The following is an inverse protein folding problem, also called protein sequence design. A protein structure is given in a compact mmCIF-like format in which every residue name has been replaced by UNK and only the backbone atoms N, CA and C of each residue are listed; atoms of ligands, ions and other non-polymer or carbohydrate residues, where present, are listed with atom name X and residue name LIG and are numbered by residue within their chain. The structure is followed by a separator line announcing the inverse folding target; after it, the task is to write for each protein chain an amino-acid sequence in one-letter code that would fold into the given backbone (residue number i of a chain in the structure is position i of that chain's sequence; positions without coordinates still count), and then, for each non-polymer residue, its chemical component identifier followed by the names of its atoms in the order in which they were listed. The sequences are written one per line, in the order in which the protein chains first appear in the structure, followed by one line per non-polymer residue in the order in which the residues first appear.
data_IF_064577312419
#
_entry.id   IF_064577312419
#
_cell.length_a   1.000
_cell.length_b   1.000
_cell.length_c   1.000
_cell.angle_alpha   90.00
_cell.angle_beta   90.00
_cell.angle_gamma   90.00
#
_symmetry.space_group_name_H-M   'P 1'
#
loop_
_entity.id
_entity.type
_entity.pdbx_description
1 polymer ?
#
# COMPACT_ATOMS: atom_id res chain seq x y z
N UNK A 1 63.15 5.85 -49.94
CA UNK A 1 63.51 4.18 -50.30
C UNK A 1 63.87 3.81 -48.93
N UNK A 2 63.23 3.11 -48.19
CA UNK A 2 63.40 2.71 -46.96
C UNK A 2 65.03 2.20 -46.16
N UNK A 3 64.77 1.91 -44.76
CA UNK A 3 65.87 1.83 -44.27
C UNK A 3 67.15 2.51 -43.19
N UNK A 4 66.74 2.87 -42.25
CA UNK A 4 67.49 3.85 -41.35
C UNK A 4 68.12 3.13 -40.11
N UNK A 5 69.05 2.38 -40.61
CA UNK A 5 70.33 2.40 -39.66
C UNK A 5 69.87 2.57 -38.16
N UNK A 6 70.97 1.91 -37.30
CA UNK A 6 71.57 2.10 -36.01
C UNK A 6 71.80 0.50 -35.28
N UNK A 7 72.73 -0.22 -35.25
CA UNK A 7 74.01 0.24 -33.62
C UNK A 7 73.87 0.06 -32.80
N UNK A 8 74.69 -1.11 -32.46
CA UNK A 8 75.08 -1.73 -31.32
C UNK A 8 76.05 -0.95 -30.69
N UNK A 9 76.86 -1.27 -29.34
CA UNK A 9 75.64 -1.52 -27.83
C UNK A 9 76.33 -0.86 -26.78
N UNK A 10 76.23 -0.79 -25.87
CA UNK A 10 76.95 -0.79 -24.41
C UNK A 10 76.45 -0.93 -23.05
N UNK A 11 76.65 -1.91 -21.77
CA UNK A 11 76.82 -1.29 -20.33
C UNK A 11 75.88 -2.02 -20.03
N UNK A 12 76.59 -3.11 -19.13
CA UNK A 12 76.76 -3.65 -17.46
C UNK A 12 75.24 -2.48 -16.73
N UNK A 13 74.26 -3.43 -15.55
CA UNK A 13 74.75 -4.91 -15.03
C UNK A 13 73.39 -4.74 -13.69
N UNK A 14 73.51 -5.64 -12.53
CA UNK A 14 73.08 -6.93 -12.71
C UNK A 14 71.87 -7.25 -11.39
N UNK A 15 71.45 -8.36 -11.27
CA UNK A 15 70.69 -8.89 -10.12
C UNK A 15 69.75 -9.04 -9.68
N UNK A 16 68.29 -9.63 -9.50
CA UNK A 16 68.63 -10.92 -8.53
C UNK A 16 67.14 -11.76 -8.69
N UNK A 17 67.23 -12.93 -7.70
CA UNK A 17 66.59 -13.96 -7.20
C UNK A 17 65.78 -15.17 -7.90
N UNK A 18 66.12 -16.05 -8.06
CA UNK A 18 65.14 -17.27 -7.51
C UNK A 18 65.01 -18.28 -6.61
N UNK A 19 64.55 -18.59 -5.86
CA UNK A 19 64.38 -19.65 -4.92
C UNK A 19 63.48 -20.91 -5.01
N UNK A 20 64.09 -22.17 -4.95
CA UNK A 20 63.38 -23.39 -4.99
C UNK A 20 62.91 -24.35 -3.95
N UNK A 21 62.03 -24.90 -3.36
CA UNK A 21 60.90 -25.94 -3.07
C UNK A 21 61.71 -26.78 -1.81
N UNK A 22 60.66 -26.74 -1.60
CA UNK A 22 60.35 -28.26 -0.97
C UNK A 22 58.98 -28.61 0.24
N UNK A 23 58.63 -29.17 -0.10
CA UNK A 23 57.26 -30.09 0.92
C UNK A 23 56.30 -30.22 1.93
N UNK A 24 55.22 -30.72 1.69
CA UNK A 24 54.47 -30.79 2.50
C UNK A 24 54.21 -31.80 3.59
N UNK A 25 53.74 -32.16 4.71
CA UNK A 25 52.15 -32.29 4.63
C UNK A 25 51.66 -32.24 6.53
N UNK A 26 50.18 -32.36 5.78
CA UNK A 26 49.27 -32.96 6.83
C UNK A 26 48.54 -32.29 8.32
N UNK A 27 47.27 -31.84 8.48
CA UNK A 27 46.50 -31.56 9.33
C UNK A 27 45.20 -31.84 8.78
N UNK A 28 44.00 -32.31 9.65
CA UNK A 28 42.84 -32.31 8.55
C UNK A 28 41.89 -31.67 9.02
N UNK A 29 41.32 -30.72 8.24
CA UNK A 29 40.07 -29.97 8.71
C UNK A 29 39.01 -29.69 7.77
N UNK A 30 37.95 -31.13 7.58
CA UNK A 30 36.56 -30.83 7.24
C UNK A 30 36.30 -29.89 7.72
N UNK A 31 36.10 -29.21 6.68
CA UNK A 31 35.02 -27.93 6.56
C UNK A 31 34.50 -28.00 4.89
N UNK A 32 33.38 -29.09 4.84
CA UNK A 32 32.39 -28.69 3.88
C UNK A 32 31.62 -27.74 4.02
N UNK A 33 31.95 -26.52 3.76
CA UNK A 33 30.83 -25.33 3.51
C UNK A 33 29.67 -26.17 2.75
N UNK A 34 28.50 -26.25 2.37
CA UNK A 34 27.53 -26.84 2.06
C UNK A 34 27.34 -25.63 1.28
N UNK A 35 27.09 -24.59 -0.26
CA UNK A 35 26.53 -24.08 -0.74
C UNK A 35 25.40 -23.75 -0.85
N UNK A 36 24.20 -24.69 -0.50
CA UNK A 36 22.92 -24.57 -0.71
C UNK A 36 22.31 -23.94 0.66
N UNK A 37 22.41 -23.77 1.71
CA UNK A 37 21.96 -23.15 2.55
C UNK A 37 21.35 -21.77 2.56
N UNK A 38 20.62 -21.14 1.21
CA UNK A 38 19.68 -20.27 1.20
C UNK A 38 18.35 -20.51 1.39
N UNK A 39 17.92 -20.80 2.54
CA UNK A 39 16.48 -21.05 2.62
C UNK A 39 15.37 -20.47 1.53
N UNK A 40 14.47 -20.85 1.02
CA UNK A 40 13.40 -19.53 0.75
C UNK A 40 12.23 -19.82 1.78
N UNK A 41 12.61 -19.23 2.85
CA UNK A 41 11.56 -19.19 4.17
C UNK A 41 10.88 -17.81 4.12
N UNK A 42 11.47 -16.67 3.44
CA UNK A 42 10.40 -15.18 3.41
C UNK A 42 9.45 -15.36 2.76
N UNK A 43 9.39 -16.26 1.52
CA UNK A 43 8.17 -16.09 0.64
C UNK A 43 7.16 -16.51 0.95
N UNK A 44 7.16 -17.62 1.90
CA UNK A 44 6.03 -18.67 2.47
C UNK A 44 5.72 -17.63 3.65
N UNK A 45 6.63 -16.77 4.18
CA UNK A 45 6.14 -16.10 5.79
C UNK A 45 5.65 -14.90 5.22
N UNK A 46 6.44 -14.32 4.12
CA UNK A 46 5.15 -13.19 3.36
C UNK A 46 4.42 -13.28 2.90
N UNK A 47 3.90 -14.63 2.14
CA UNK A 47 2.42 -15.23 2.01
C UNK A 47 1.28 -14.97 3.23
N UNK A 48 2.10 -16.02 4.10
CA UNK A 48 1.48 -16.07 5.58
C UNK A 48 0.95 -14.97 6.22
N UNK A 49 1.98 -13.81 6.70
CA UNK A 49 1.42 -12.35 6.87
C UNK A 49 0.61 -11.95 5.78
N UNK A 50 0.60 -11.94 4.95
CA UNK A 50 -0.53 -11.31 3.67
C UNK A 50 -1.61 -11.96 4.17
N UNK A 51 -1.85 -12.84 4.10
CA UNK A 51 -3.57 -14.10 4.47
C UNK A 51 -3.71 -13.38 5.63
N UNK A 52 -2.90 -13.66 6.87
CA UNK A 52 -3.42 -12.86 7.70
C UNK A 52 -4.07 -11.21 7.95
N UNK A 53 -2.97 -10.75 7.58
CA UNK A 53 -3.60 -9.10 6.94
C UNK A 53 -4.73 -8.95 6.25
N UNK A 54 -5.54 -9.87 5.41
CA UNK A 54 -6.45 -10.19 4.53
C UNK A 54 -7.71 -10.33 5.56
N UNK A 55 -6.99 -11.14 6.33
CA UNK A 55 -8.71 -11.87 7.34
C UNK A 55 -8.71 -11.02 8.36
N UNK A 56 -7.54 -9.90 9.15
CA UNK A 56 -8.01 -9.07 9.96
C UNK A 56 -8.65 -7.96 9.75
N UNK A 57 -8.21 -7.82 8.30
CA UNK A 57 -9.74 -6.63 7.16
C UNK A 57 -10.69 -7.51 6.97
N UNK A 58 -11.18 -8.60 6.41
CA UNK A 58 -12.47 -9.22 6.37
C UNK A 58 -12.75 -9.26 7.50
N UNK A 59 -12.36 -9.78 8.88
CA UNK A 59 -13.08 -9.56 10.17
C UNK A 59 -13.67 -7.98 10.31
N UNK A 60 -12.91 -6.95 10.60
CA UNK A 60 -13.43 -5.54 10.49
C UNK A 60 -14.39 -5.50 9.82
N UNK A 61 -14.16 -5.23 8.74
CA UNK A 61 -16.12 -5.26 7.48
C UNK A 61 -16.79 -6.13 7.97
N UNK A 62 -16.22 -7.00 8.47
CA UNK A 62 -17.91 -7.50 8.91
C UNK A 62 -18.54 -7.32 9.89
N UNK A 63 -18.26 -6.68 10.50
CA UNK A 63 -18.56 -6.20 12.01
C UNK A 63 -19.55 -5.32 11.69
N UNK A 64 -19.50 -4.12 10.60
CA UNK A 64 -20.92 -2.87 10.46
C UNK A 64 -22.16 -3.87 9.35
N UNK A 65 -23.31 -3.98 10.07
CA UNK A 65 -24.00 -4.14 9.68
C UNK A 65 -24.37 -3.47 7.97
N UNK A 66 -25.17 -4.30 7.39
CA UNK A 66 -25.38 -3.98 5.66
C UNK A 66 -26.59 -2.73 5.85
N UNK A 67 -26.73 -2.04 5.26
CA UNK A 67 -27.42 -0.84 5.11
C UNK A 67 -28.89 -1.14 4.46
N UNK A 68 -29.98 -0.60 4.68
CA UNK A 68 -31.05 -0.55 3.80
C UNK A 68 -31.17 0.98 3.09
N UNK A 69 -32.21 0.89 2.08
CA UNK A 69 -32.50 1.99 1.37
C UNK A 69 -32.67 3.40 2.14
N UNK A 70 -33.66 3.09 3.16
CA UNK A 70 -33.80 4.19 3.93
C UNK A 70 -32.60 4.43 4.61
N UNK A 71 -31.71 4.03 5.49
CA UNK A 71 -30.68 3.90 6.38
C UNK A 71 -30.02 4.96 5.12
N UNK A 72 -29.18 4.41 4.25
CA UNK A 72 -28.69 5.05 2.87
C UNK A 72 -28.64 6.34 2.63
N UNK A 73 -29.90 6.89 2.93
CA UNK A 73 -31.06 8.14 2.21
C UNK A 73 -30.72 9.40 3.75
N UNK A 74 -30.73 8.16 4.98
CA UNK A 74 -30.89 8.97 6.09
C UNK A 74 -29.13 9.31 6.69
N UNK A 75 -28.37 8.67 6.15
CA UNK A 75 -27.19 8.86 6.34
C UNK A 75 -26.45 10.28 5.55
N UNK A 76 -26.81 10.00 4.19
CA UNK A 76 -26.60 10.88 2.46
C UNK A 76 -27.31 12.49 2.99
N UNK A 77 -28.40 12.89 3.68
CA UNK A 77 -28.68 13.96 4.41
C UNK A 77 -27.65 15.05 5.51
N UNK A 78 -27.01 13.43 6.52
CA UNK A 78 -26.34 14.14 7.78
C UNK A 78 -25.45 14.67 6.87
N UNK A 79 -24.74 13.80 5.89
CA UNK A 79 -23.49 14.14 5.54
C UNK A 79 -23.57 15.42 4.24
N UNK A 80 -25.06 15.93 3.97
CA UNK A 80 -25.07 16.79 3.12
C UNK A 80 -25.02 18.00 4.20
N UNK A 81 -25.73 17.98 5.41
CA UNK A 81 -26.67 18.85 6.63
C UNK A 81 -24.75 19.36 7.20
N UNK A 82 -24.02 18.15 7.69
CA UNK A 82 -22.76 18.71 8.24
C UNK A 82 -21.53 19.39 6.78
N UNK A 83 -21.56 19.14 5.80
CA UNK A 83 -20.96 19.71 4.82
C UNK A 83 -22.00 21.65 4.71
N UNK A 84 -23.01 21.35 4.89
CA UNK A 84 -23.11 22.56 4.26
C UNK A 84 -23.05 23.76 6.04
N UNK A 85 -23.32 22.81 6.96
CA UNK A 85 -23.16 23.90 8.35
C UNK A 85 -21.44 23.77 8.00
N UNK A 86 -20.48 23.29 7.35
CA UNK A 86 -19.39 23.36 7.14
C UNK A 86 -18.91 24.47 6.43
N UNK A 87 -19.61 24.81 5.55
CA UNK A 87 -19.55 25.59 4.30
C UNK A 87 -19.89 27.25 4.83
N UNK A 88 -21.00 27.24 5.86
CA UNK A 88 -21.62 28.31 6.60
C UNK A 88 -20.34 28.59 7.83
N UNK A 89 -20.16 27.84 8.30
CA UNK A 89 -18.67 28.54 9.06
C UNK A 89 -17.73 28.65 8.61
N UNK A 90 -17.22 28.47 7.38
CA UNK A 90 -15.83 29.14 6.58
C UNK A 90 -16.56 30.51 5.62
N UNK A 91 -17.34 30.37 5.29
CA UNK A 91 -18.05 31.41 4.40
C UNK A 91 -18.31 32.62 5.25
N UNK A 92 -18.80 32.66 6.29
CA UNK A 92 -19.29 33.83 7.32
C UNK A 92 -18.78 33.61 8.45
N UNK A 93 -18.29 34.65 9.36
CA UNK A 93 -17.26 35.12 10.45
C UNK A 93 -18.22 35.07 11.40
N UNK A 94 -19.41 35.67 11.38
CA UNK A 94 -20.47 36.42 12.14
C UNK A 94 -21.10 35.48 13.10
N UNK A 95 -21.08 34.64 13.34
CA UNK A 95 -22.00 33.50 13.99
C UNK A 95 -21.13 33.80 15.26
N UNK A 96 -22.30 33.51 16.24
CA UNK A 96 -22.02 33.75 17.80
C UNK A 96 -21.32 32.64 18.19
N UNK A 97 -20.76 32.77 19.58
CA UNK A 97 -20.05 31.62 20.04
C UNK A 97 -20.66 30.19 20.02
N UNK A 98 -22.51 30.27 20.57
CA UNK A 98 -23.43 29.69 20.95
C UNK A 98 -23.61 28.59 19.25
N UNK A 99 -23.77 29.31 18.39
CA UNK A 99 -24.30 28.93 16.97
C UNK A 99 -23.13 28.43 16.48
N UNK A 100 -21.52 28.63 16.31
CA UNK A 100 -20.49 28.39 15.96
C UNK A 100 -20.45 26.88 16.47
N UNK A 101 -20.77 26.22 17.83
CA UNK A 101 -21.00 25.08 18.80
C UNK A 101 -22.04 24.48 18.10
N UNK A 102 -23.16 24.72 17.70
CA UNK A 102 -24.32 24.05 17.09
C UNK A 102 -23.47 23.32 15.55
N UNK A 103 -23.34 24.24 15.14
CA UNK A 103 -22.39 24.09 13.41
C UNK A 103 -21.56 23.13 13.48
N UNK A 104 -20.50 22.93 14.47
CA UNK A 104 -19.46 22.46 14.91
C UNK A 104 -20.34 20.54 15.01
N UNK A 105 -20.94 20.74 15.83
CA UNK A 105 -22.08 19.59 16.11
C UNK A 105 -22.33 18.63 14.93
N UNK A 106 -23.26 19.58 14.00
CA UNK A 106 -23.26 18.87 12.73
C UNK A 106 -22.87 18.46 12.22
N UNK A 107 -21.35 19.46 11.84
CA UNK A 107 -20.37 18.88 11.15
C UNK A 107 -19.62 17.54 11.46
N UNK A 108 -19.31 17.39 12.73
CA UNK A 108 -19.10 16.01 13.21
C UNK A 108 -19.89 15.28 12.65
N UNK A 109 -21.25 15.24 13.23
CA UNK A 109 -22.20 13.81 12.49
C UNK A 109 -22.42 13.97 11.15
N UNK A 110 -21.92 15.14 10.20
CA UNK A 110 -22.05 14.49 8.95
C UNK A 110 -20.75 13.33 8.80
N UNK A 111 -19.74 14.20 9.28
CA UNK A 111 -18.02 13.03 9.21
C UNK A 111 -18.83 11.91 9.90
N UNK A 112 -19.32 11.79 10.57
CA UNK A 112 -19.84 10.18 11.32
C UNK A 112 -20.46 9.29 10.17
N UNK A 113 -21.63 10.04 9.92
CA UNK A 113 -22.52 9.87 9.17
C UNK A 113 -21.46 9.11 7.58
N UNK A 114 -20.75 9.87 7.23
CA UNK A 114 -20.15 9.49 5.75
C UNK A 114 -18.94 8.13 6.10
N UNK A 115 -18.69 8.08 7.65
CA UNK A 115 -17.57 7.25 7.85
C UNK A 115 -18.76 6.09 7.91
N UNK A 116 -20.13 6.42 8.32
CA UNK A 116 -20.62 5.10 8.50
C UNK A 116 -21.23 4.58 7.11
N UNK A 117 -21.66 5.01 6.28
CA UNK A 117 -21.57 4.96 4.60
C UNK A 117 -20.89 4.18 4.33
N UNK A 118 -19.32 4.80 4.33
CA UNK A 118 -18.31 4.00 3.88
C UNK A 118 -17.82 2.90 4.44
N UNK A 119 -17.96 2.89 5.47
CA UNK A 119 -17.50 1.08 6.15
C UNK A 119 -19.02 0.25 6.05
N UNK A 120 -19.90 0.63 5.68
CA UNK A 120 -21.18 -0.35 5.31
C UNK A 120 -20.96 -0.88 3.87
N UNK A 121 -20.10 -0.23 3.39
CA UNK A 121 -20.19 -0.57 1.85
C UNK A 121 -18.67 -1.22 1.36
N UNK A 122 -17.99 -1.51 2.51
CA UNK A 122 -16.42 -1.68 2.06
C UNK A 122 -16.73 -3.46 2.15
N UNK A 123 -17.66 -4.01 1.82
CA UNK A 123 -17.81 -5.65 1.40
C UNK A 123 -17.94 -5.65 -0.05
N UNK A 124 -18.89 -4.52 -0.54
CA UNK A 124 -18.98 -4.35 -1.53
C UNK A 124 -17.65 -3.87 -2.73
N UNK A 125 -17.23 -3.50 -1.69
CA UNK A 125 -15.59 -3.18 -2.82
C UNK A 125 -14.44 -4.17 -2.95
N UNK A 126 -14.72 -5.45 -1.48
CA UNK A 126 -14.30 -6.37 -1.38
C UNK A 126 -15.07 -7.68 -2.74
N UNK A 127 -16.08 -7.62 -2.46
CA UNK A 127 -16.23 -8.56 -3.66
C UNK A 127 -16.38 -7.93 -5.27
N UNK A 128 -16.08 -6.75 -5.69
CA UNK A 128 -16.05 -6.42 -6.84
C UNK A 128 -14.28 -6.44 -7.15
N UNK A 129 -13.46 -6.34 -6.45
CA UNK A 129 -12.02 -6.58 -5.79
C UNK A 129 -11.81 -8.35 -6.74
N UNK A 130 -12.30 -9.08 -6.00
CA UNK A 130 -12.06 -10.46 -6.19
C UNK A 130 -12.16 -10.61 -7.75
N UNK A 131 -13.13 -9.85 -8.33
CA UNK A 131 -13.16 -10.58 -9.71
C UNK A 131 -11.95 -10.25 -10.54
N UNK A 132 -10.62 -9.18 -10.43
CA UNK A 132 -9.63 -9.06 -10.55
C UNK A 132 -8.62 -9.37 -10.22
N UNK A 133 -8.50 -10.15 -9.20
CA UNK A 133 -7.74 -10.90 -8.91
C UNK A 133 -6.72 -12.33 -10.07
N UNK A 134 -5.46 -12.30 -9.74
CA UNK A 134 -4.59 -13.17 -10.60
C UNK A 134 -4.58 -12.53 -11.87
N UNK A 135 -4.49 -10.90 -11.93
CA UNK A 135 -4.08 -9.85 -12.93
C UNK A 135 -2.60 -9.28 -12.76
N UNK A 136 -1.95 -9.93 -11.73
CA UNK A 136 -0.72 -9.30 -11.65
C UNK A 136 -0.60 -8.41 -10.35
N UNK A 137 -1.41 -7.55 -10.01
CA UNK A 137 -1.46 -7.04 -8.90
C UNK A 137 -2.45 -7.85 -7.56
N UNK A 138 -1.29 -7.41 -6.52
CA UNK A 138 -2.10 -8.19 -4.72
C UNK A 138 -3.50 -7.79 -4.65
N UNK A 139 -4.00 -8.98 -3.91
CA UNK A 139 -5.29 -8.55 -3.65
C UNK A 139 -5.96 -6.92 -2.54
N UNK A 140 -5.04 -6.90 -1.68
CA UNK A 140 -4.96 -5.75 -1.01
C UNK A 140 -4.70 -4.42 -1.71
N UNK A 141 -3.82 -4.83 -2.48
CA UNK A 141 -3.80 -3.07 -3.21
C UNK A 141 -5.16 -2.99 -4.71
N UNK A 142 -5.79 -4.03 -4.69
CA UNK A 142 -7.10 -3.96 -5.45
C UNK A 142 -8.04 -3.68 -4.40
N UNK A 143 -8.20 -3.84 -3.54
CA UNK A 143 -9.36 -3.63 -2.72
C UNK A 143 -9.04 -1.92 -1.99
N UNK A 144 -7.42 -1.43 -1.65
CA UNK A 144 -7.05 -0.05 -1.78
C UNK A 144 -7.64 1.09 -2.93
N UNK A 145 -7.48 -0.10 -3.70
CA UNK A 145 -7.97 1.36 -5.58
C UNK A 145 -9.59 1.09 -5.42
N UNK A 146 -10.53 0.22 -4.92
CA UNK A 146 -11.74 -0.02 -4.72
C UNK A 146 -12.35 0.76 -3.66
N UNK A 147 -11.66 1.18 -2.41
CA UNK A 147 -12.08 1.90 -1.34
C UNK A 147 -11.96 3.42 -1.78
N UNK A 148 -10.90 3.59 -2.72
CA UNK A 148 -10.72 5.24 -2.78
C UNK A 148 -11.73 5.49 -4.15
N UNK A 149 -11.99 4.23 -4.81
CA UNK A 149 -13.10 4.55 -5.72
C UNK A 149 -14.53 4.40 -4.72
N UNK A 150 -14.72 3.99 -3.93
CA UNK A 150 -15.94 4.05 -2.97
C UNK A 150 -16.18 5.16 -2.16
N UNK A 151 -14.94 6.09 -1.97
CA UNK A 151 -15.00 7.82 -1.27
C UNK A 151 -15.25 8.51 -2.06
N UNK A 152 -14.99 7.99 -3.15
CA UNK A 152 -15.22 9.59 -4.33
C UNK A 152 -17.03 8.86 -5.18
N UNK A 153 -17.43 7.84 -4.79
CA UNK A 153 -18.86 7.68 -5.14
C UNK A 153 -19.44 8.02 -3.91
N UNK A 154 -19.37 7.82 -2.18
CA UNK A 154 -19.71 8.86 -1.27
C UNK A 154 -20.04 9.91 -1.74
N UNK A 155 -19.01 10.68 -1.76
CA UNK A 155 -18.79 12.27 -2.16
C UNK A 155 -20.02 12.66 -3.71
N UNK A 156 -20.11 11.53 -4.25
CA UNK A 156 -20.99 12.23 -5.50
C UNK A 156 -22.36 11.60 -5.63
N UNK A 157 -22.49 10.82 -4.68
CA UNK A 157 -23.81 10.17 -4.26
C UNK A 157 -25.08 11.09 -4.18
N UNK A 158 -26.27 11.08 -4.98
CA UNK A 158 -27.49 11.34 -5.03
C UNK A 158 -28.39 10.52 -4.63
N UNK A 159 -29.21 10.75 -3.75
CA UNK A 159 -29.99 9.94 -2.54
C UNK A 159 -31.22 10.53 -3.21
N UNK A 160 -31.19 11.72 -4.00
CA UNK A 160 -32.60 12.27 -4.86
C UNK A 160 -32.97 11.31 -5.84
N UNK A 161 -31.98 11.00 -6.83
CA UNK A 161 -32.39 9.58 -7.58
C UNK A 161 -33.36 8.63 -7.55
N UNK A 162 -33.42 8.50 -6.34
CA UNK A 162 -33.60 7.20 -5.58
C UNK A 162 -33.06 5.97 -5.72
N UNK A 163 -32.06 5.84 -6.46
CA UNK A 163 -31.28 4.26 -6.42
C UNK A 163 -30.59 3.78 -5.42
N UNK A 164 -30.39 3.09 -4.62
CA UNK A 164 -29.52 2.47 -3.91
C UNK A 164 -27.91 2.84 -4.12
N UNK A 165 -27.28 3.01 -3.49
CA UNK A 165 -26.02 3.41 -3.55
C UNK A 165 -25.72 2.13 -4.28
N UNK A 166 -25.19 1.17 -3.84
CA UNK A 166 -24.89 -0.31 -4.80
C UNK A 166 -24.89 -0.09 -6.38
N UNK A 167 -25.87 0.46 -6.61
CA UNK A 167 -26.01 0.30 -7.97
C UNK A 167 -25.28 2.11 -8.80
N UNK A 168 -24.97 3.14 -7.69
CA UNK A 168 -24.47 4.28 -8.08
C UNK A 168 -22.84 3.76 -9.39
#
# INVERSE_FOLDING_TARGET
MTDTAVTAPDAADPTDTATAATAHPALDQDAATDPDAVRPSTDLDEIAASADLVRVYLNEIGKVALLTAADEVDLAKRIEAGLYAGHLIASSNNFSAARKRELRAIVIDGERAKDHLLRANLRLVVSLAKRYTGHGMPFLDLIQEGNLGLIRAVEKFDYAKGFKFSTY
#
